data_IF_982551621830
#
_entry.id   IF_982551621830
#
_cell.length_a   1.000
_cell.length_b   1.000
_cell.length_c   1.000
_cell.angle_alpha   90.00
_cell.angle_beta   90.00
_cell.angle_gamma   90.00
#
_symmetry.space_group_name_H-M   'P 1'
#
loop_
_entity.id
_entity.type
_entity.pdbx_description
1 polymer ?
#
# COMPACT_ATOMS: atom_id res chain seq x y z
N UNK A 1 -7.26 5.70 22.84
CA UNK A 1 -8.53 4.28 23.21
C UNK A 1 -8.60 4.58 21.94
N UNK A 2 -8.59 3.85 21.45
CA UNK A 2 -8.52 3.30 19.22
C UNK A 2 -9.47 2.51 19.45
N UNK A 3 -10.76 3.28 18.74
CA UNK A 3 -12.26 2.52 18.69
C UNK A 3 -11.86 1.75 17.09
N UNK A 4 -12.15 0.49 17.78
CA UNK A 4 -12.18 -0.74 16.76
C UNK A 4 -13.62 -0.96 16.27
N UNK A 5 -13.56 -0.85 14.61
CA UNK A 5 -14.87 -1.13 14.42
C UNK A 5 -15.48 -2.72 14.77
N UNK A 6 -16.76 -2.61 15.28
CA UNK A 6 -17.41 -4.07 15.65
C UNK A 6 -17.31 -5.24 14.90
N UNK A 7 -16.89 -4.99 14.15
CA UNK A 7 -16.77 -6.23 13.45
C UNK A 7 -15.16 -6.65 12.99
N UNK A 8 -14.33 -5.91 13.44
CA UNK A 8 -12.54 -6.09 13.50
C UNK A 8 -12.44 -6.56 14.76
N UNK A 9 -12.87 -7.33 15.69
CA UNK A 9 -12.47 -7.59 17.29
C UNK A 9 -11.93 -9.12 17.06
N UNK A 10 -12.63 -10.01 15.90
CA UNK A 10 -12.50 -11.38 15.68
C UNK A 10 -10.78 -11.59 14.67
N UNK A 11 -10.82 -10.03 13.96
CA UNK A 11 -9.30 -10.27 12.87
C UNK A 11 -7.98 -10.03 13.91
N UNK A 12 -7.07 -10.80 13.38
CA UNK A 12 -5.22 -10.53 14.62
C UNK A 12 -4.96 -9.17 13.76
N UNK A 13 -4.97 -8.53 15.04
CA UNK A 13 -4.51 -7.09 15.60
C UNK A 13 -3.27 -7.03 14.11
N UNK A 14 -2.14 -7.84 14.08
CA UNK A 14 -1.44 -7.84 13.14
C UNK A 14 -1.35 -7.50 11.75
N UNK A 15 -2.88 -8.28 11.64
CA UNK A 15 -3.43 -7.95 9.96
C UNK A 15 -3.80 -6.55 9.73
N UNK A 16 -4.22 -6.32 11.19
CA UNK A 16 -5.37 -4.58 11.06
C UNK A 16 -4.06 -3.34 11.56
N UNK A 17 -3.18 -3.86 11.64
CA UNK A 17 -2.53 -2.39 12.08
C UNK A 17 -0.49 -2.54 12.12
N UNK A 18 -0.31 -1.40 11.36
CA UNK A 18 0.94 -1.05 11.09
C UNK A 18 1.32 0.18 11.71
N UNK A 19 2.67 0.12 12.11
CA UNK A 19 3.40 1.52 12.70
C UNK A 19 3.52 2.46 11.23
N UNK A 20 3.68 3.53 11.84
CA UNK A 20 3.61 5.12 10.96
C UNK A 20 2.31 5.59 10.09
N UNK A 21 1.52 4.91 11.05
CA UNK A 21 0.31 5.34 10.39
C UNK A 21 -0.23 4.47 9.79
N UNK A 22 -0.12 3.08 9.69
CA UNK A 22 -0.49 2.33 8.81
C UNK A 22 0.40 2.05 7.76
N UNK A 23 1.98 2.78 7.09
CA UNK A 23 2.47 2.32 5.81
C UNK A 23 3.39 1.76 6.26
N UNK A 24 3.75 1.58 7.42
CA UNK A 24 5.30 0.35 7.23
C UNK A 24 5.37 -0.84 6.75
N UNK A 25 4.82 -1.29 7.28
CA UNK A 25 4.38 -2.66 6.28
C UNK A 25 4.26 -2.19 4.58
N UNK A 26 3.67 -1.11 4.01
CA UNK A 26 3.68 -0.71 2.72
C UNK A 26 5.27 -0.25 2.11
N UNK A 27 5.46 0.38 3.16
CA UNK A 27 6.74 0.64 2.77
C UNK A 27 8.08 0.00 2.65
N UNK A 28 7.92 -1.07 3.97
CA UNK A 28 8.79 -2.26 3.78
C UNK A 28 8.93 -3.20 2.06
N UNK A 29 7.57 -3.42 1.72
CA UNK A 29 6.70 -4.32 0.64
C UNK A 29 7.42 -3.59 -0.37
N UNK A 30 7.59 -2.18 -1.03
CA UNK A 30 7.56 -1.76 -1.78
C UNK A 30 9.31 -1.91 -2.36
N UNK A 31 9.99 -1.21 -0.88
CA UNK A 31 11.35 -0.85 -0.96
C UNK A 31 11.97 -2.51 -1.41
N UNK A 32 11.39 -3.45 -1.07
CA UNK A 32 11.98 -4.74 -0.97
C UNK A 32 11.42 -5.37 -2.45
N UNK A 33 10.37 -5.19 -3.02
CA UNK A 33 9.78 -5.66 -4.16
C UNK A 33 11.08 -5.91 -5.47
N UNK A 34 11.45 -4.66 -5.63
CA UNK A 34 12.49 -4.95 -6.12
C UNK A 34 13.62 -5.71 -6.51
N UNK A 35 13.94 -6.64 -5.62
CA UNK A 35 14.67 -7.46 -5.42
C UNK A 35 14.48 -8.89 -6.27
N UNK A 36 12.86 -8.93 -6.84
CA UNK A 36 12.29 -9.79 -6.44
C UNK A 36 11.39 -9.77 -7.86
N UNK A 37 11.07 -9.02 -8.20
CA UNK A 37 11.03 -8.73 -9.40
C UNK A 37 11.83 -8.74 -10.68
N UNK A 38 10.92 -8.78 -11.90
CA UNK A 38 11.58 -9.08 -13.26
C UNK A 38 11.85 -7.22 -13.73
N UNK A 39 12.72 -6.79 -14.84
CA UNK A 39 12.78 -5.65 -15.64
C UNK A 39 11.43 -5.76 -15.82
N UNK A 40 10.86 -4.25 -15.48
CA UNK A 40 9.22 -4.12 -15.88
C UNK A 40 8.52 -4.59 -15.48
N UNK A 41 8.41 -5.71 -14.68
CA UNK A 41 7.46 -6.03 -13.42
C UNK A 41 6.92 -5.37 -13.13
N UNK A 42 5.85 -5.69 -12.13
CA UNK A 42 4.36 -4.12 -11.81
C UNK A 42 4.38 -5.04 -10.17
N UNK A 43 4.54 -4.13 -9.26
CA UNK A 43 3.91 -4.02 -7.60
C UNK A 43 2.07 -3.78 -7.70
N UNK A 44 2.02 -3.94 -7.34
CA UNK A 44 0.60 -3.94 -6.87
C UNK A 44 0.10 -4.06 -5.18
N UNK A 45 -0.28 -2.67 -4.52
CA UNK A 45 -0.46 -2.23 -3.52
C UNK A 45 -1.48 -1.66 -2.92
N UNK A 46 -2.48 -2.73 -2.27
CA UNK A 46 -3.68 -2.27 -1.83
C UNK A 46 -3.16 -1.33 -0.71
N UNK A 47 -4.21 -0.42 0.12
CA UNK A 47 -3.89 0.51 0.96
C UNK A 47 -5.63 0.93 1.24
N UNK A 48 -5.57 1.78 2.44
CA UNK A 48 -6.53 2.47 3.12
C UNK A 48 -7.00 3.57 2.19
N UNK A 49 -8.04 4.59 2.31
CA UNK A 49 -8.79 5.34 1.24
C UNK A 49 -8.03 6.76 1.36
N UNK A 50 -7.45 7.18 2.30
CA UNK A 50 -6.73 8.43 2.43
C UNK A 50 -5.52 8.25 2.34
N UNK A 51 -4.84 7.16 1.84
CA UNK A 51 -3.29 6.98 1.94
C UNK A 51 -2.54 7.17 0.16
N UNK A 52 -3.52 7.14 -0.62
CA UNK A 52 -3.18 7.37 -1.71
C UNK A 52 -1.71 7.90 -2.26
N UNK A 53 -1.60 9.18 -1.82
CA UNK A 53 -0.44 10.42 -1.94
C UNK A 53 0.54 9.95 -1.09
N UNK A 54 0.61 8.97 -0.40
CA UNK A 54 1.76 8.99 0.59
C UNK A 54 1.95 7.36 -0.25
N UNK A 55 1.33 6.74 -0.68
CA UNK A 55 1.87 5.04 -1.07
C UNK A 55 2.56 5.10 -2.50
N UNK A 56 1.81 6.52 -3.25
CA UNK A 56 2.79 7.18 -4.91
C UNK A 56 3.96 7.51 -4.28
N UNK A 57 4.12 8.49 -3.35
CA UNK A 57 5.22 9.12 -2.75
C UNK A 57 6.05 7.81 -2.66
N UNK A 58 6.00 6.83 -1.61
CA UNK A 58 6.59 5.40 -1.52
C UNK A 58 7.32 5.02 -3.11
N UNK A 59 6.64 4.32 -3.80
CA UNK A 59 6.54 4.20 -5.22
C UNK A 59 7.87 5.05 -5.81
N UNK A 60 7.84 6.04 -5.20
CA UNK A 60 8.62 7.22 -6.33
C UNK A 60 9.90 7.04 -5.44
N UNK A 61 9.91 7.20 -4.40
CA UNK A 61 11.12 7.22 -3.84
C UNK A 61 11.49 6.17 -3.36
N UNK A 62 11.42 4.68 -4.34
CA UNK A 62 12.00 3.59 -4.53
C UNK A 62 11.77 3.38 -5.67
N UNK A 63 11.94 4.45 -6.79
CA UNK A 63 12.60 4.45 -8.17
C UNK A 63 11.60 3.36 -8.69
N UNK A 64 10.21 3.07 -8.61
CA UNK A 64 9.36 3.04 -9.57
C UNK A 64 9.25 3.71 -10.29
N UNK A 65 8.50 3.19 -11.49
CA UNK A 65 8.00 4.23 -12.99
C UNK A 65 6.18 3.63 -12.72
N UNK A 66 6.11 4.64 -14.23
CA UNK A 66 4.28 4.17 -14.24
C UNK A 66 3.60 3.97 -13.16
N UNK A 67 3.51 5.03 -12.05
CA UNK A 67 2.60 5.18 -10.94
C UNK A 67 1.50 5.55 -10.98
N UNK A 68 0.42 4.65 -10.85
CA UNK A 68 -1.06 5.02 -10.81
C UNK A 68 -1.85 4.33 -9.98
N UNK A 69 -2.98 5.12 -9.26
CA UNK A 69 -3.71 4.45 -8.51
C UNK A 69 -5.05 4.24 -9.39
N UNK A 70 -6.11 3.52 -8.58
CA UNK A 70 -7.12 3.46 -8.80
C UNK A 70 -8.40 2.73 -7.63
N UNK A 71 -9.57 3.10 -8.29
CA UNK A 71 -10.50 3.13 -7.06
C UNK A 71 -11.18 1.77 -6.93
N UNK A 72 -11.87 1.17 -6.40
CA UNK A 72 -12.63 0.59 -6.06
C UNK A 72 -13.69 0.99 -6.14
N UNK A 73 -15.40 -0.16 -6.12
CA UNK A 73 -16.76 0.23 -6.61
C UNK A 73 -17.31 1.06 -5.72
N UNK A 74 -16.65 1.44 -4.33
CA UNK A 74 -16.80 2.25 -3.54
C UNK A 74 -16.88 3.44 -4.09
N UNK A 75 -16.26 3.79 -5.40
CA UNK A 75 -15.22 5.04 -5.33
C UNK A 75 -14.04 5.63 -4.56
N UNK A 76 -13.65 4.47 -3.52
CA UNK A 76 -12.17 4.77 -2.79
C UNK A 76 -11.23 4.83 -3.19
N UNK A 77 -10.03 5.59 -3.67
CA UNK A 77 -8.75 5.06 -3.77
C UNK A 77 -8.03 4.05 -3.36
N UNK A 78 -8.23 2.77 -3.68
CA UNK A 78 -7.82 1.34 -3.30
C UNK A 78 -6.55 0.78 -3.41
N UNK A 79 -6.01 0.98 -4.89
CA UNK A 79 -4.88 0.43 -5.00
C UNK A 79 -3.86 1.59 -5.94
N UNK A 80 -2.82 1.25 -5.26
CA UNK A 80 -1.62 1.92 -6.52
C UNK A 80 -0.41 1.20 -7.07
N UNK A 81 0.08 1.53 -8.28
CA UNK A 81 0.66 0.11 -8.67
C UNK A 81 1.91 1.11 -9.11
N UNK A 82 3.17 0.51 -9.28
CA UNK A 82 4.24 1.09 -10.14
C UNK A 82 4.78 -0.58 -11.18
N UNK A 83 5.42 0.12 -11.90
CA UNK A 83 7.01 -0.59 -12.55
C UNK A 83 7.87 -0.42 -12.00
N UNK A 84 8.48 -2.05 -11.95
CA UNK A 84 10.01 -1.52 -11.88
C UNK A 84 10.85 -1.31 -12.87
N UNK A 85 11.73 -0.02 -12.47
CA UNK A 85 12.54 0.66 -13.54
C UNK A 85 13.11 -0.68 -14.49
#
# INVERSE_FOLDING_TARGET
MQFYKKNLIFEPINALVSENNGLKDIELIINQAKNYLFYNGWLFIEHGWKQKLQVQFLFKKYNFLNIQSYKDYGGNDRVTIGQKK
#
